data_IF_991213415579
#
_entry.id   IF_991213415579
#
_cell.length_a   1.000
_cell.length_b   1.000
_cell.length_c   1.000
_cell.angle_alpha   90.00
_cell.angle_beta   90.00
_cell.angle_gamma   90.00
#
_symmetry.space_group_name_H-M   'P 1'
#
loop_
_entity.id
_entity.type
_entity.pdbx_description
1 polymer ?
#
# COMPACT_ATOMS: atom_id res chain seq x y z
N UNK A 1 -29.23 67.68 14.21
CA UNK A 1 -29.16 65.72 13.45
C UNK A 1 -28.12 65.76 12.75
N UNK A 2 -26.93 65.29 12.67
CA UNK A 2 -25.73 65.65 11.83
C UNK A 2 -26.21 63.90 11.35
N UNK A 3 -26.35 63.72 9.86
CA UNK A 3 -26.17 62.66 8.97
C UNK A 3 -24.82 62.75 8.51
N UNK A 4 -24.36 61.84 8.69
CA UNK A 4 -22.63 61.17 8.97
C UNK A 4 -22.76 60.28 7.70
N UNK A 5 -23.03 60.87 6.13
CA UNK A 5 -23.18 60.05 5.15
C UNK A 5 -21.08 59.55 4.96
N UNK A 6 -21.27 58.46 5.53
CA UNK A 6 -19.97 57.32 5.17
C UNK A 6 -19.74 57.21 3.80
N UNK A 7 -19.28 57.68 3.18
CA UNK A 7 -18.93 57.55 1.81
C UNK A 7 -17.73 56.01 1.67
N UNK A 8 -18.98 54.89 1.84
CA UNK A 8 -17.64 53.67 1.30
C UNK A 8 -17.43 53.79 0.26
N UNK A 9 -15.90 54.30 -0.24
CA UNK A 9 -15.02 54.36 -1.10
C UNK A 9 -14.90 52.93 -1.45
N UNK A 10 -15.21 52.55 -2.31
CA UNK A 10 -15.22 51.26 -2.70
C UNK A 10 -13.68 51.31 -3.58
N UNK A 11 -12.63 50.40 -2.60
CA UNK A 11 -11.59 50.34 -2.91
C UNK A 11 -11.62 49.34 -4.57
N UNK A 12 -10.69 49.70 -5.40
CA UNK A 12 -11.06 49.04 -6.72
C UNK A 12 -9.99 48.32 -6.02
N UNK A 13 -10.30 46.32 -5.79
CA UNK A 13 -9.32 45.47 -5.88
C UNK A 13 -8.32 45.34 -6.86
N UNK A 14 -7.22 45.86 -6.90
CA UNK A 14 -6.09 45.82 -7.98
C UNK A 14 -5.94 44.30 -8.05
N UNK A 15 -6.84 43.13 -9.48
CA UNK A 15 -6.51 42.19 -9.24
C UNK A 15 -5.30 42.09 -10.50
N UNK A 16 -3.99 42.09 -9.69
CA UNK A 16 -3.01 41.70 -10.87
C UNK A 16 -3.32 40.22 -11.39
N UNK A 17 -3.36 40.51 -12.51
CA UNK A 17 -3.35 39.16 -13.64
C UNK A 17 -2.26 38.36 -13.14
N UNK A 18 -2.31 37.17 -12.52
CA UNK A 18 -1.30 36.27 -11.95
C UNK A 18 -0.54 35.61 -13.17
N UNK A 19 0.09 35.74 -14.04
CA UNK A 19 0.91 35.52 -15.07
C UNK A 19 0.97 34.07 -14.54
N UNK A 20 0.32 33.05 -15.48
CA UNK A 20 0.33 31.52 -15.16
C UNK A 20 2.30 31.32 -15.25
N UNK A 21 2.76 30.80 -14.15
CA UNK A 21 4.32 30.32 -14.37
C UNK A 21 4.64 29.00 -15.44
N UNK A 22 4.96 29.66 -16.31
CA UNK A 22 5.29 28.71 -17.84
C UNK A 22 6.00 27.62 -17.63
N UNK A 23 6.96 26.99 -16.65
CA UNK A 23 7.19 26.10 -16.56
C UNK A 23 6.53 24.74 -15.66
N UNK A 24 5.58 25.56 -14.79
CA UNK A 24 4.67 23.75 -14.23
C UNK A 24 4.33 23.20 -15.13
N UNK A 25 3.53 23.36 -16.30
CA UNK A 25 2.93 22.61 -16.73
C UNK A 25 3.72 21.64 -17.97
N UNK A 26 5.29 21.96 -18.08
CA UNK A 26 6.20 21.18 -18.86
C UNK A 26 6.78 19.82 -17.56
N UNK A 27 7.07 20.38 -16.60
CA UNK A 27 7.13 19.86 -15.12
C UNK A 27 6.33 18.34 -14.94
N UNK A 28 5.30 18.96 -15.04
CA UNK A 28 3.92 17.67 -14.79
C UNK A 28 4.22 16.73 -16.77
N UNK A 29 4.08 17.26 -17.32
CA UNK A 29 4.09 16.08 -18.75
C UNK A 29 5.52 15.53 -18.48
N UNK A 30 6.42 16.23 -18.23
CA UNK A 30 7.39 15.07 -18.02
C UNK A 30 7.74 14.31 -16.92
N UNK A 31 6.85 14.31 -15.56
CA UNK A 31 6.80 13.03 -14.66
C UNK A 31 6.04 12.42 -15.07
N UNK A 32 4.76 13.13 -16.16
CA UNK A 32 3.88 12.26 -16.15
C UNK A 32 4.25 11.23 -17.24
N UNK A 33 5.11 11.59 -18.69
CA UNK A 33 5.77 10.26 -19.18
C UNK A 33 6.70 9.35 -18.76
N UNK A 34 7.99 9.99 -17.78
CA UNK A 34 8.44 9.34 -17.08
C UNK A 34 7.49 7.85 -16.00
N UNK A 35 6.79 8.00 -15.41
CA UNK A 35 5.77 7.42 -14.57
C UNK A 35 5.24 6.35 -15.89
N UNK A 36 5.17 6.57 -16.85
CA UNK A 36 4.34 6.13 -17.71
C UNK A 36 5.01 4.92 -18.30
N UNK A 37 5.80 5.11 -18.39
CA UNK A 37 7.14 4.45 -19.01
C UNK A 37 7.27 3.23 -17.67
N UNK A 38 7.77 4.21 -16.45
CA UNK A 38 7.86 3.07 -15.37
C UNK A 38 6.91 2.06 -15.48
N UNK A 39 6.00 2.54 -15.48
CA UNK A 39 4.54 1.54 -14.73
C UNK A 39 4.56 0.45 -16.20
N UNK A 40 4.54 0.86 -17.60
CA UNK A 40 4.51 0.54 -18.71
C UNK A 40 5.54 -1.16 -18.40
N UNK A 41 6.76 -0.39 -18.09
CA UNK A 41 7.52 -1.53 -17.82
C UNK A 41 7.93 -2.13 -16.76
N UNK A 42 7.06 -1.95 -15.82
CA UNK A 42 6.67 -3.01 -14.54
C UNK A 42 5.51 -3.62 -15.14
N UNK A 43 4.23 -3.34 -15.83
CA UNK A 43 3.03 -3.94 -16.00
C UNK A 43 4.26 -5.59 -17.41
N UNK A 44 4.91 -4.97 -17.94
CA UNK A 44 5.56 -6.22 -19.22
C UNK A 44 6.26 -6.64 -18.56
N UNK A 45 6.87 -6.44 -17.37
CA UNK A 45 8.05 -7.75 -16.80
C UNK A 45 6.81 -8.43 -16.17
N UNK A 46 5.61 -8.33 -15.99
CA UNK A 46 4.90 -9.02 -14.67
C UNK A 46 4.56 -9.99 -15.88
N UNK A 47 3.48 -9.28 -17.27
CA UNK A 47 3.35 -10.20 -18.20
C UNK A 47 3.99 -10.99 -18.45
N UNK A 48 5.13 -10.52 -19.11
CA UNK A 48 6.29 -11.72 -19.02
C UNK A 48 6.84 -12.87 -18.19
N UNK A 49 6.43 -12.43 -16.79
CA UNK A 49 6.94 -13.26 -16.32
C UNK A 49 5.63 -14.65 -15.99
N UNK A 50 4.66 -13.94 -15.97
CA UNK A 50 3.20 -14.98 -16.28
C UNK A 50 3.44 -15.20 -17.78
N UNK A 51 3.72 -15.32 -18.63
CA UNK A 51 4.04 -15.77 -20.29
C UNK A 51 4.71 -16.87 -20.20
N UNK A 52 5.96 -16.61 -19.84
CA UNK A 52 7.52 -17.65 -19.83
C UNK A 52 7.60 -18.82 -18.89
N UNK A 53 6.47 -18.86 -17.65
CA UNK A 53 6.73 -19.65 -16.72
C UNK A 53 8.36 -19.52 -16.37
N UNK A 54 8.89 -18.62 -15.66
CA UNK A 54 10.36 -18.53 -15.20
C UNK A 54 10.18 -19.15 -14.21
N UNK A 55 11.18 -20.40 -13.70
CA UNK A 55 11.61 -20.77 -12.81
C UNK A 55 12.70 -20.72 -11.53
N UNK A 56 12.82 -20.95 -10.29
CA UNK A 56 13.65 -21.12 -9.55
C UNK A 56 14.44 -18.95 -9.19
N UNK A 57 15.89 -19.13 -9.25
CA UNK A 57 16.54 -17.85 -8.86
C UNK A 57 15.94 -16.69 -9.72
N UNK A 58 15.52 -16.89 -11.20
CA UNK A 58 14.96 -15.69 -11.81
C UNK A 58 13.64 -15.34 -11.77
N UNK A 59 12.62 -16.00 -11.24
CA UNK A 59 11.87 -15.85 -10.45
C UNK A 59 12.09 -14.68 -9.39
N UNK A 60 12.11 -15.19 -8.41
CA UNK A 60 12.93 -14.48 -6.94
C UNK A 60 13.40 -12.94 -7.93
N UNK A 61 13.98 -12.82 -8.37
CA UNK A 61 15.00 -11.68 -9.20
C UNK A 61 13.66 -10.66 -9.65
N UNK A 62 12.74 -11.72 -10.48
CA UNK A 62 11.99 -10.70 -11.05
C UNK A 62 10.70 -10.24 -10.28
N UNK A 63 10.69 -10.74 -9.09
CA UNK A 63 9.47 -10.49 -8.60
C UNK A 63 10.15 -9.21 -7.48
N UNK A 64 11.29 -9.43 -6.54
CA UNK A 64 11.85 -8.31 -6.39
C UNK A 64 12.57 -7.24 -6.85
N UNK A 65 12.52 -7.31 -8.46
CA UNK A 65 12.75 -6.33 -9.08
C UNK A 65 11.13 -5.31 -9.53
N UNK A 66 10.13 -5.98 -9.64
CA UNK A 66 8.84 -5.57 -9.50
C UNK A 66 8.45 -4.94 -8.27
N UNK A 67 8.52 -4.80 -6.71
CA UNK A 67 8.28 -4.42 -6.07
C UNK A 67 9.32 -3.56 -5.61
N UNK A 68 10.56 -3.25 -6.17
CA UNK A 68 11.71 -1.87 -6.37
C UNK A 68 11.18 -0.88 -7.44
N UNK A 69 10.67 -1.60 -8.27
CA UNK A 69 9.51 -0.95 -9.38
C UNK A 69 8.73 0.12 -9.02
N UNK A 70 7.75 -1.00 -8.57
CA UNK A 70 6.37 -0.13 -7.40
C UNK A 70 6.87 0.78 -6.24
N UNK A 71 8.02 0.57 -5.44
CA UNK A 71 8.14 1.22 -4.63
C UNK A 71 8.53 2.91 -4.93
N UNK A 72 9.66 2.43 -6.67
CA UNK A 72 10.33 3.57 -6.68
C UNK A 72 9.18 4.79 -7.61
N UNK A 73 8.41 3.89 -7.97
CA UNK A 73 7.24 5.14 -9.11
C UNK A 73 6.62 5.83 -7.68
N UNK A 74 5.88 5.07 -6.33
CA UNK A 74 5.37 5.33 -5.16
C UNK A 74 6.17 6.69 -4.81
N UNK A 75 7.30 6.58 -4.46
CA UNK A 75 8.20 7.73 -4.03
C UNK A 75 8.23 8.79 -4.87
N UNK A 76 8.80 8.38 -6.35
CA UNK A 76 8.67 9.32 -7.32
C UNK A 76 7.10 10.39 -7.31
N UNK A 77 5.43 9.26 -7.34
CA UNK A 77 4.60 10.48 -7.50
C UNK A 77 4.72 11.30 -6.50
N UNK A 78 5.00 10.83 -4.92
CA UNK A 78 5.05 11.44 -3.70
C UNK A 78 5.77 12.90 -4.41
N UNK A 79 6.74 12.49 -4.46
CA UNK A 79 7.55 13.54 -4.09
C UNK A 79 7.33 14.59 -5.59
N UNK A 80 6.82 14.17 -6.61
CA UNK A 80 6.69 15.14 -7.38
C UNK A 80 5.68 16.04 -7.74
N UNK A 81 4.04 14.98 -7.51
CA UNK A 81 3.03 15.34 -7.96
C UNK A 81 2.43 16.43 -6.51
N UNK A 82 3.30 15.89 -5.28
CA UNK A 82 2.28 16.52 -3.70
C UNK A 82 3.41 18.00 -3.41
N UNK A 83 4.35 18.05 -4.34
CA UNK A 83 5.08 19.41 -5.02
C UNK A 83 6.01 19.34 -3.18
N UNK A 84 5.89 18.39 -2.14
CA UNK A 84 6.78 18.32 -1.09
C UNK A 84 8.25 18.19 -1.21
N UNK A 85 8.86 18.32 -2.35
CA UNK A 85 10.73 18.97 -2.74
C UNK A 85 10.74 19.92 -2.00
N UNK A 86 10.04 20.88 -1.95
CA UNK A 86 10.48 22.23 -2.15
C UNK A 86 9.25 23.41 -1.38
N UNK A 87 8.57 22.21 -0.84
CA UNK A 87 7.27 23.37 -0.08
C UNK A 87 7.80 23.17 1.74
N UNK A 88 6.40 23.51 2.23
CA UNK A 88 6.76 23.84 3.78
C UNK A 88 6.62 22.57 4.24
N UNK A 89 7.54 22.37 5.18
CA UNK A 89 7.48 20.86 6.05
C UNK A 89 6.55 20.49 6.73
N UNK A 90 5.31 21.32 7.19
CA UNK A 90 3.94 20.91 7.68
C UNK A 90 3.30 20.00 6.69
N UNK A 91 3.21 20.56 4.97
CA UNK A 91 2.59 19.91 4.17
C UNK A 91 2.63 18.54 4.23
N UNK A 92 4.22 18.35 4.19
CA UNK A 92 4.83 16.75 3.98
C UNK A 92 4.83 16.23 4.89
N UNK A 93 4.53 16.86 6.69
CA UNK A 93 4.28 15.87 7.17
C UNK A 93 2.98 15.05 7.42
N UNK A 94 2.07 16.07 6.89
CA UNK A 94 0.46 15.68 6.90
C UNK A 94 0.16 14.58 5.91
N UNK A 95 1.07 14.69 4.72
CA UNK A 95 0.93 13.46 4.21
C UNK A 95 1.66 11.95 4.17
N UNK A 96 2.85 12.26 4.74
CA UNK A 96 3.99 11.32 5.42
C UNK A 96 3.33 10.43 6.65
N UNK A 97 2.80 10.88 7.41
CA UNK A 97 2.27 10.49 8.43
C UNK A 97 1.63 9.50 8.54
N UNK A 98 0.45 9.70 7.78
CA UNK A 98 -0.82 8.87 7.17
C UNK A 98 -0.23 7.79 6.33
N UNK A 99 1.32 8.01 5.62
CA UNK A 99 1.74 6.86 4.50
C UNK A 99 2.16 5.94 5.40
N UNK A 100 3.18 6.41 6.64
CA UNK A 100 3.56 5.64 6.93
C UNK A 100 3.28 4.86 8.11
N UNK A 101 1.25 5.45 8.90
CA UNK A 101 0.87 4.86 10.19
C UNK A 101 -0.20 3.59 8.90
N UNK A 102 -0.41 3.64 7.95
CA UNK A 102 -0.90 2.63 6.83
C UNK A 102 0.27 1.69 6.83
N UNK A 103 1.16 1.57 6.52
CA UNK A 103 2.12 0.29 7.04
C UNK A 103 2.40 -0.15 8.09
N UNK A 104 2.32 0.87 9.13
CA UNK A 104 2.01 0.07 10.61
C UNK A 104 1.04 -0.76 10.90
N UNK A 105 -0.14 0.01 10.45
CA UNK A 105 -1.52 -0.99 10.66
C UNK A 105 -1.36 -2.15 9.59
N UNK A 106 -1.03 -2.17 8.26
CA UNK A 106 -1.05 -3.61 7.75
C UNK A 106 -0.08 -4.47 9.16
N UNK A 107 1.02 -4.39 9.08
CA UNK A 107 1.72 -5.18 10.08
C UNK A 107 0.75 -5.05 11.69
N UNK A 108 0.50 -4.36 11.91
CA UNK A 108 -0.61 -4.70 13.47
C UNK A 108 -1.50 -5.54 13.12
N UNK A 109 -2.18 -5.41 12.22
CA UNK A 109 -3.78 -6.11 11.52
C UNK A 109 -2.59 -7.31 11.18
N UNK A 110 -1.87 -7.62 10.60
CA UNK A 110 -1.50 -8.89 10.17
C UNK A 110 -1.07 -9.95 11.69
N UNK A 111 -0.53 -9.16 12.83
CA UNK A 111 0.06 -10.28 13.95
C UNK A 111 -1.03 -10.53 14.54
N UNK A 112 -1.96 -9.24 14.32
CA UNK A 112 -3.37 -9.73 14.91
C UNK A 112 -4.66 -10.63 14.42
N UNK A 113 -4.53 -10.74 12.85
CA UNK A 113 -4.85 -11.66 12.58
C UNK A 113 -4.39 -13.03 12.66
N UNK A 114 -2.65 -13.17 12.90
CA UNK A 114 -2.16 -14.61 13.03
C UNK A 114 -3.17 -14.92 14.20
N UNK A 115 -2.92 -14.29 15.49
CA UNK A 115 -3.24 -13.95 17.11
C UNK A 115 -4.87 -15.00 16.73
N UNK A 116 -5.58 -14.28 15.84
CA UNK A 116 -6.76 -14.28 16.06
C UNK A 116 -6.89 -15.69 15.33
N UNK A 117 -6.33 -16.42 14.48
CA UNK A 117 -6.69 -17.51 14.30
C UNK A 117 -6.05 -18.98 14.62
N UNK A 118 -4.91 -18.43 15.57
CA UNK A 118 -4.20 -19.30 16.46
C UNK A 118 -5.52 -19.48 17.57
N UNK A 119 -6.18 -18.39 18.19
CA UNK A 119 -7.52 -18.63 19.21
C UNK A 119 -8.20 -19.35 18.51
N UNK A 120 -8.82 -18.99 17.32
CA UNK A 120 -9.59 -19.89 16.92
C UNK A 120 -9.54 -20.85 16.88
N UNK A 121 -8.67 -21.48 16.52
CA UNK A 121 -8.06 -23.40 16.41
C UNK A 121 -7.39 -23.67 17.25
N UNK A 122 -7.32 -22.51 18.73
CA UNK A 122 -7.46 -23.21 19.81
C UNK A 122 -8.90 -23.40 20.50
N UNK A 123 -9.78 -22.78 20.33
CA UNK A 123 -11.59 -22.69 21.24
C UNK A 123 -12.47 -23.68 20.03
N UNK A 124 -12.29 -23.77 18.76
CA UNK A 124 -12.79 -24.55 17.78
C UNK A 124 -12.54 -25.59 17.44
N UNK A 125 -11.75 -26.28 17.93
CA UNK A 125 -10.90 -27.47 17.17
C UNK A 125 -11.81 -28.60 17.28
N UNK A 126 -12.12 -29.35 16.18
CA UNK A 126 -12.64 -30.23 16.10
C UNK A 126 -13.14 -30.88 17.39
N UNK A 127 -14.57 -31.53 17.65
CA UNK A 127 -14.62 -32.32 18.92
C UNK A 127 -13.34 -33.53 19.60
N UNK A 128 -13.36 -33.75 20.41
CA UNK A 128 -12.35 -34.63 20.84
C UNK A 128 -12.92 -35.91 19.95
N UNK A 129 -12.29 -36.10 18.76
CA UNK A 129 -12.60 -37.55 18.38
C UNK A 129 -12.04 -38.26 19.45
N UNK A 130 -12.68 -39.09 20.36
CA UNK A 130 -13.60 -40.45 21.49
C UNK A 130 -11.63 -41.24 20.89
N UNK A 131 -10.99 -41.16 21.64
CA UNK A 131 -10.30 -42.33 21.19
C UNK A 131 -10.19 -43.42 22.22
N UNK A 132 -11.45 -43.89 21.00
CA UNK A 132 -12.08 -45.11 21.50
C UNK A 132 -10.94 -45.87 21.60
N UNK A 133 -10.78 -46.80 22.60
CA UNK A 133 -9.67 -47.39 23.49
C UNK A 133 -9.54 -48.94 22.77
N UNK A 134 -8.09 -49.18 22.28
CA UNK A 134 -8.13 -49.98 20.95
C UNK A 134 -8.43 -51.45 21.41
N UNK A 135 -9.52 -52.24 21.03
CA UNK A 135 -10.09 -53.47 21.12
C UNK A 135 -9.50 -54.21 21.99
N UNK A 136 -9.97 -54.81 23.16
CA UNK A 136 -9.11 -55.87 24.13
C UNK A 136 -8.30 -56.63 22.98
N UNK A 137 -7.16 -57.51 23.33
CA UNK A 137 -6.29 -58.18 22.58
C UNK A 137 -7.33 -59.44 22.48
N UNK A 138 -7.25 -60.09 21.44
CA UNK A 138 -8.09 -61.36 20.76
C UNK A 138 -7.41 -62.23 21.52
N UNK A 139 -8.03 -62.87 22.21
CA UNK A 139 -8.03 -64.37 22.82
C UNK A 139 -7.59 -65.22 21.75
N UNK A 140 -6.53 -65.64 21.50
CA UNK A 140 -6.32 -66.47 20.23
C UNK A 140 -6.25 -67.61 20.91
N UNK A 141 -7.63 -68.44 20.46
CA UNK A 141 -8.01 -69.69 21.34
C UNK A 141 -6.80 -70.73 21.62
N UNK A 142 -6.39 -71.03 22.65
CA UNK A 142 -5.43 -72.00 22.94
C UNK A 142 -5.57 -73.32 22.28
N UNK A 143 -4.55 -73.53 21.81
CA UNK A 143 -4.35 -74.81 21.52
C UNK A 143 -4.26 -75.39 22.45
N UNK A 144 -4.87 -76.99 22.53
CA UNK A 144 -4.05 -78.23 23.04
C UNK A 144 -5.31 -79.23 22.94
N UNK A 145 -4.75 -80.57 21.79
CA UNK A 145 -5.29 -82.11 22.20
C UNK A 145 -6.44 -82.34 21.96
#
# INVERSE_FOLDING_TARGET
>A
MEQTTHAVLASPEITFPHEPAPNAKKKIWATFWILLVLTIAELALGLSHYAFHIEGVMLTFVKGLMIILSVAKAVYIVSVFMHLGDETRNFKLLILVPMISFIWFIFAFLRDGVSYKDLRNRYNGPAPTEQVAPPPPAQKPGGLN
#
